data_IF_935459507678
#
_entry.id   IF_935459507678
#
_cell.length_a   1.000
_cell.length_b   1.000
_cell.length_c   1.000
_cell.angle_alpha   90.00
_cell.angle_beta   90.00
_cell.angle_gamma   90.00
#
_symmetry.space_group_name_H-M   'P 1'
#
loop_
_entity.id
_entity.type
_entity.pdbx_description
1 polymer ?
#
# COMPACT_ATOMS: atom_id res chain seq x y z
N UNK A 1 -11.55 14.24 -26.60
CA UNK A 1 -11.97 13.80 -24.76
C UNK A 1 -11.44 12.56 -25.72
N UNK A 2 -10.57 11.50 -25.83
CA UNK A 2 -10.23 10.48 -25.88
C UNK A 2 -10.75 9.81 -24.53
N UNK A 3 -11.71 8.43 -24.89
CA UNK A 3 -12.37 7.41 -24.65
C UNK A 3 -10.68 7.08 -23.42
N UNK A 4 -11.31 6.81 -22.15
CA UNK A 4 -9.95 5.84 -22.00
C UNK A 4 -10.24 4.99 -20.62
N UNK A 5 -11.59 4.22 -21.05
CA UNK A 5 -12.24 3.10 -20.37
C UNK A 5 -12.30 1.76 -20.97
N UNK A 6 -11.50 1.35 -22.07
CA UNK A 6 -11.64 0.12 -23.21
C UNK A 6 -10.64 -1.03 -22.88
N UNK A 7 -9.59 -0.98 -21.68
CA UNK A 7 -8.82 -1.56 -21.54
C UNK A 7 -7.75 -2.05 -20.20
N UNK A 8 -8.18 -1.27 -18.73
CA UNK A 8 -7.24 -1.21 -17.59
C UNK A 8 -7.45 -2.30 -17.40
N UNK A 9 -6.40 -2.75 -17.08
CA UNK A 9 -5.99 -4.42 -16.44
C UNK A 9 -6.13 -3.66 -14.76
N UNK A 10 -7.32 -4.48 -14.11
CA UNK A 10 -7.50 -4.55 -12.83
C UNK A 10 -6.67 -4.36 -12.15
N UNK A 11 -6.10 -3.41 -11.08
CA UNK A 11 -5.06 -3.03 -10.17
C UNK A 11 -4.61 -4.11 -9.55
N UNK A 12 -5.62 -5.51 -8.96
CA UNK A 12 -5.00 -6.89 -8.47
C UNK A 12 -4.41 -7.57 -9.69
N UNK A 13 -4.59 -7.68 -10.99
CA UNK A 13 -3.93 -8.49 -11.71
C UNK A 13 -2.81 -7.64 -12.31
N UNK A 14 -2.62 -6.57 -12.58
CA UNK A 14 -1.55 -5.53 -12.42
C UNK A 14 -0.25 -6.16 -11.47
N UNK A 15 -0.47 -6.34 -10.69
CA UNK A 15 0.43 -5.94 -9.55
C UNK A 15 1.15 -7.53 -9.19
N UNK A 16 -0.53 -8.64 -9.32
CA UNK A 16 0.60 -10.14 -9.30
C UNK A 16 1.14 -9.94 -10.88
N UNK A 17 0.82 -9.94 -11.72
CA UNK A 17 1.63 -9.64 -13.22
C UNK A 17 3.12 -9.32 -12.79
N UNK A 18 3.38 -7.69 -12.25
CA UNK A 18 4.23 -7.86 -12.01
C UNK A 18 5.12 -8.63 -10.74
N UNK A 19 4.92 -8.69 -9.88
CA UNK A 19 5.19 -10.13 -9.06
C UNK A 19 5.84 -11.34 -10.16
N UNK A 20 4.70 -11.72 -10.66
CA UNK A 20 5.34 -12.91 -11.36
C UNK A 20 6.17 -12.38 -12.27
N UNK A 21 6.42 -11.82 -13.38
CA UNK A 21 7.20 -11.14 -14.01
C UNK A 21 8.91 -10.70 -13.36
N UNK A 22 8.58 -10.36 -12.64
CA UNK A 22 10.26 -9.57 -11.68
C UNK A 22 10.48 -10.54 -10.45
N UNK A 23 9.43 -11.86 -10.59
CA UNK A 23 9.78 -13.10 -9.29
C UNK A 23 10.44 -12.32 -8.45
N UNK A 24 9.31 -11.50 -7.79
CA UNK A 24 9.28 -10.38 -6.39
C UNK A 24 8.34 -10.09 -5.74
N UNK A 25 8.09 -10.30 -4.35
CA UNK A 25 6.98 -9.50 -3.88
C UNK A 25 6.98 -8.19 -2.98
N UNK A 26 8.21 -7.73 -3.49
CA UNK A 26 8.60 -6.42 -2.46
C UNK A 26 8.19 -5.12 -3.41
N UNK A 27 7.24 -4.33 -2.90
CA UNK A 27 6.54 -2.65 -2.83
C UNK A 27 7.72 -1.44 -2.36
N UNK A 28 8.32 -1.12 -3.49
CA UNK A 28 9.83 -0.15 -3.45
C UNK A 28 8.33 1.33 -2.17
N UNK A 29 8.90 1.35 -0.98
CA UNK A 29 8.03 2.71 -0.70
C UNK A 29 9.42 3.87 -0.54
N UNK A 30 9.01 4.65 -1.29
CA UNK A 30 9.44 6.18 -1.43
C UNK A 30 8.68 7.24 -0.59
N UNK A 31 9.56 7.30 0.60
CA UNK A 31 9.06 8.33 1.57
C UNK A 31 10.01 9.47 1.56
N UNK A 32 10.37 9.98 0.49
CA UNK A 32 11.60 11.11 -0.06
C UNK A 32 11.41 12.39 0.67
N UNK A 33 12.19 13.08 1.43
CA UNK A 33 12.10 14.39 2.26
C UNK A 33 13.63 14.98 1.99
N UNK A 34 13.44 16.43 2.42
CA UNK A 34 14.55 16.98 2.86
C UNK A 34 15.20 17.25 1.54
N UNK A 35 15.13 17.44 0.28
CA UNK A 35 15.77 18.38 -0.79
C UNK A 35 14.93 18.83 -1.64
N UNK A 36 14.74 19.77 -2.55
CA UNK A 36 14.28 20.73 -3.76
C UNK A 36 13.56 19.44 -4.67
N UNK A 37 12.23 19.83 -4.95
CA UNK A 37 11.04 19.03 -5.33
C UNK A 37 11.59 18.37 -6.62
N UNK A 38 12.77 19.19 -7.20
CA UNK A 38 13.27 18.85 -8.47
C UNK A 38 14.85 17.42 -8.74
N UNK A 39 15.20 17.79 -7.39
CA UNK A 39 16.32 16.89 -6.40
C UNK A 39 15.70 15.72 -6.40
N UNK A 40 14.23 15.59 -5.36
CA UNK A 40 13.39 14.43 -5.06
C UNK A 40 12.95 13.86 -6.40
N UNK A 41 12.50 14.78 -7.11
CA UNK A 41 12.02 14.01 -9.08
C UNK A 41 13.64 13.18 -9.20
N UNK A 42 14.80 13.83 -9.45
CA UNK A 42 15.85 12.47 -10.16
C UNK A 42 15.75 11.44 -9.12
N UNK A 43 16.07 11.85 -7.67
CA UNK A 43 16.33 10.39 -6.93
C UNK A 43 15.52 10.11 -6.78
N UNK A 44 13.86 10.09 -6.66
CA UNK A 44 13.13 8.92 -7.19
C UNK A 44 12.99 8.12 -8.10
N UNK A 45 13.46 9.07 -9.73
CA UNK A 45 12.83 8.38 -10.61
C UNK A 45 14.63 7.12 -10.93
N UNK A 46 15.29 7.79 -10.64
CA UNK A 46 16.82 6.93 -9.95
C UNK A 46 16.86 5.33 -9.47
N UNK A 47 15.97 5.56 -8.43
CA UNK A 47 15.72 4.35 -7.69
C UNK A 47 14.61 3.53 -8.09
N UNK A 48 13.32 4.07 -8.31
CA UNK A 48 12.55 3.11 -9.78
C UNK A 48 13.61 2.55 -11.05
N UNK A 49 13.66 3.00 -11.70
CA UNK A 49 14.67 2.97 -12.91
C UNK A 49 15.70 1.84 -12.18
N UNK A 50 16.52 1.76 -11.02
CA UNK A 50 17.70 1.11 -11.05
C UNK A 50 16.75 -0.24 -10.03
N UNK A 51 15.89 -0.30 -8.99
CA UNK A 51 15.63 -1.18 -8.46
C UNK A 51 14.12 -2.06 -9.54
N UNK A 52 13.44 -1.29 -10.34
CA UNK A 52 12.44 -1.66 -10.82
C UNK A 52 12.48 -3.56 -11.00
N UNK A 53 13.52 -3.95 -11.71
CA UNK A 53 13.66 -5.71 -12.14
C UNK A 53 13.23 -6.68 -11.00
N UNK A 54 13.50 -5.69 -9.60
CA UNK A 54 13.09 -6.77 -8.20
C UNK A 54 12.36 -6.10 -7.36
N UNK A 55 11.29 -5.46 -8.19
CA UNK A 55 9.78 -5.09 -7.43
C UNK A 55 8.67 -5.36 -8.08
N UNK A 56 7.66 -5.23 -7.18
CA UNK A 56 5.90 -5.74 -8.01
C UNK A 56 5.44 -4.34 -7.78
N UNK A 57 5.67 -3.51 -7.12
CA UNK A 57 5.04 -2.17 -7.01
C UNK A 57 6.01 -1.11 -6.79
N UNK A 58 5.45 0.17 -6.94
CA UNK A 58 6.12 1.53 -6.18
C UNK A 58 5.02 2.08 -5.03
N UNK A 59 5.25 2.45 -3.69
CA UNK A 59 4.16 2.76 -2.87
C UNK A 59 5.29 4.41 -2.69
N UNK A 60 4.48 5.94 -2.70
CA UNK A 60 4.69 7.15 -2.49
C UNK A 60 3.66 7.54 -1.30
N UNK A 61 5.18 7.75 -0.26
CA UNK A 61 3.88 8.16 0.84
C UNK A 61 3.89 9.66 0.81
N UNK A 62 2.94 10.11 1.77
CA UNK A 62 2.28 11.36 1.22
C UNK A 62 3.12 12.50 1.18
N UNK A 63 4.22 12.64 2.29
CA UNK A 63 5.49 13.42 2.47
C UNK A 63 6.01 13.21 1.14
N UNK A 64 6.09 12.28 0.16
CA UNK A 64 6.57 12.99 -1.62
C UNK A 64 5.38 13.67 -2.06
N UNK A 65 4.74 13.09 -2.43
CA UNK A 65 3.67 13.75 -3.14
C UNK A 65 3.81 15.29 -2.28
N UNK A 66 3.09 15.92 -1.03
CA UNK A 66 3.51 16.96 -0.63
C UNK A 66 4.56 17.36 -1.01
N UNK A 67 5.94 17.20 -1.30
CA UNK A 67 7.46 17.85 -0.99
C UNK A 67 7.58 17.60 -3.01
N UNK A 68 6.46 17.11 -4.01
CA UNK A 68 6.46 17.21 -5.45
C UNK A 68 5.59 17.79 -5.93
N UNK A 69 4.70 18.57 -5.56
CA UNK A 69 3.44 18.70 -5.86
C UNK A 69 3.08 17.82 -7.22
N UNK A 70 1.55 18.24 -7.68
CA UNK A 70 0.72 17.38 -8.59
C UNK A 70 1.91 16.85 -9.55
N UNK A 71 2.03 18.04 -10.36
CA UNK A 71 2.99 18.00 -11.67
C UNK A 71 4.10 16.75 -11.60
N UNK A 72 5.31 16.84 -10.46
CA UNK A 72 5.78 16.17 -10.62
C UNK A 72 5.77 14.93 -9.88
N UNK A 73 4.28 14.85 -8.79
CA UNK A 73 4.19 13.51 -8.86
C UNK A 73 3.89 12.64 -10.00
N UNK A 74 3.14 13.28 -10.76
CA UNK A 74 2.66 12.58 -12.11
C UNK A 74 4.18 11.92 -12.79
N UNK A 75 5.47 12.48 -12.87
CA UNK A 75 6.37 12.19 -13.79
C UNK A 75 7.13 11.12 -12.85
N UNK A 76 6.89 11.04 -11.53
CA UNK A 76 7.54 10.06 -11.04
C UNK A 76 6.59 8.66 -10.64
N UNK A 77 4.86 8.71 -11.00
CA UNK A 77 4.30 8.04 -11.58
C UNK A 77 4.51 7.06 -12.61
N UNK A 78 4.46 8.33 -13.85
CA UNK A 78 4.51 7.61 -15.25
C UNK A 78 6.06 6.83 -15.22
N UNK A 79 7.14 7.30 -14.77
CA UNK A 79 8.60 6.59 -14.43
C UNK A 79 8.23 5.28 -13.76
N UNK A 80 7.46 4.88 -12.50
CA UNK A 80 7.11 3.73 -12.06
C UNK A 80 6.18 2.78 -13.49
N UNK A 81 5.60 3.41 -14.20
CA UNK A 81 4.13 3.11 -15.56
C UNK A 81 5.25 2.36 -16.83
N UNK A 82 6.37 2.81 -16.90
CA UNK A 82 7.27 2.93 -17.81
C UNK A 82 8.37 2.07 -17.77
N UNK A 83 8.07 1.26 -15.95
CA UNK A 83 9.20 0.27 -15.62
C UNK A 83 8.23 -1.02 -15.10
N UNK A 84 6.99 -1.02 -15.99
CA UNK A 84 5.93 -1.98 -15.54
C UNK A 84 5.24 -2.10 -14.30
N UNK A 85 5.53 -1.29 -13.61
CA UNK A 85 5.08 -2.02 -11.99
C UNK A 85 3.74 -0.74 -12.06
N UNK A 86 2.86 -1.11 -11.03
CA UNK A 86 1.52 -0.17 -10.94
C UNK A 86 2.59 0.73 -9.56
N UNK A 87 1.79 1.94 -9.26
CA UNK A 87 1.72 2.79 -8.42
C UNK A 87 1.04 2.66 -7.23
N UNK A 88 1.34 3.06 -5.88
CA UNK A 88 0.06 2.75 -4.83
C UNK A 88 0.43 4.54 -4.10
N UNK A 89 -0.55 5.54 -3.89
CA UNK A 89 -0.06 6.21 -3.05
C UNK A 89 -0.89 5.78 -1.43
N UNK A 90 0.29 6.30 -0.28
CA UNK A 90 -0.13 5.80 1.12
C UNK A 90 -0.56 7.07 1.76
N UNK A 91 -1.52 7.49 1.62
CA UNK A 91 -2.47 8.82 2.07
C UNK A 91 -2.93 8.36 3.32
N UNK A 92 -3.60 7.09 3.49
CA UNK A 92 -4.45 7.01 4.27
C UNK A 92 -5.36 7.43 4.63
N UNK A 93 -6.05 7.94 3.67
CA UNK A 93 -7.32 8.78 3.02
C UNK A 93 -8.63 8.18 4.17
N UNK A 94 -9.15 9.30 4.84
CA UNK A 94 -10.12 8.81 5.76
C UNK A 94 -10.71 9.84 6.62
N UNK A 95 -11.65 10.30 5.88
CA UNK A 95 -12.45 11.86 5.85
C UNK A 95 -13.97 11.54 5.66
N UNK A 96 -14.66 12.34 5.67
CA UNK A 96 -16.02 12.39 5.09
C UNK A 96 -16.46 12.43 3.28
N UNK A 97 -17.10 11.72 2.76
CA UNK A 97 -17.58 11.00 1.78
C UNK A 97 -16.66 12.29 0.46
N UNK A 98 -17.51 13.46 0.59
CA UNK A 98 -16.96 14.67 -0.32
C UNK A 98 -15.67 14.69 -0.27
N UNK A 99 -14.73 15.01 0.81
CA UNK A 99 -13.36 15.03 0.85
C UNK A 99 -12.74 13.86 0.19
N UNK A 100 -12.99 12.67 0.98
CA UNK A 100 -12.74 11.26 0.30
C UNK A 100 -12.89 11.30 -1.91
N UNK A 101 -13.87 11.51 -2.09
CA UNK A 101 -14.34 11.74 -3.46
C UNK A 101 -13.36 12.72 -4.25
N UNK A 102 -13.30 13.96 -3.59
CA UNK A 102 -12.22 14.62 -4.41
C UNK A 102 -10.86 14.42 -4.30
N UNK A 103 -9.94 13.86 -3.29
CA UNK A 103 -8.91 13.52 -2.97
C UNK A 103 -8.40 12.30 -3.53
N UNK A 104 -9.35 11.08 -3.58
CA UNK A 104 -9.34 9.92 -4.08
C UNK A 104 -9.59 10.12 -5.79
N UNK A 105 -10.12 10.96 -6.90
CA UNK A 105 -10.53 10.92 -7.80
C UNK A 105 -9.07 12.24 -8.62
N UNK A 106 -8.41 12.85 -7.78
CA UNK A 106 -7.20 13.68 -7.66
C UNK A 106 -6.22 12.67 -7.92
N UNK A 107 -5.96 11.69 -7.35
CA UNK A 107 -4.67 10.98 -6.78
C UNK A 107 -5.14 10.12 -8.04
N UNK A 108 -6.16 9.45 -8.28
CA UNK A 108 -6.25 8.22 -9.84
C UNK A 108 -6.38 9.25 -11.04
N UNK A 109 -6.08 10.69 -11.05
CA UNK A 109 -5.64 11.62 -12.22
C UNK A 109 -4.30 12.01 -11.93
N UNK A 110 -3.64 11.79 -11.34
CA UNK A 110 -2.41 11.06 -11.07
C UNK A 110 -1.86 10.36 -11.44
N UNK A 111 -2.50 9.39 -11.63
CA UNK A 111 -2.26 8.25 -12.60
C UNK A 111 -1.98 6.67 -11.27
N UNK A 112 -2.23 7.45 -10.36
CA UNK A 112 -1.96 6.08 -9.34
C UNK A 112 -2.96 4.93 -9.52
N UNK A 113 -2.30 3.54 -9.73
CA UNK A 113 -3.45 2.96 -9.56
C UNK A 113 -3.83 1.88 -8.10
N UNK A 114 -3.50 2.33 -7.05
CA UNK A 114 -3.85 2.13 -5.73
C UNK A 114 -3.71 2.97 -4.67
N UNK A 115 -4.74 3.36 -3.95
CA UNK A 115 -5.43 4.04 -2.97
C UNK A 115 -4.86 2.99 -1.71
N UNK A 116 -3.90 3.59 -0.14
CA UNK A 116 -4.14 3.00 1.16
C UNK A 116 -5.50 3.96 1.94
N UNK A 117 -6.12 3.32 1.72
CA UNK A 117 -7.70 4.06 3.18
C UNK A 117 -7.80 3.67 4.44
N UNK A 118 -8.05 4.74 5.53
CA UNK A 118 -8.06 4.14 6.79
C UNK A 118 -9.28 4.04 7.16
N UNK A 119 -10.02 2.66 7.88
CA UNK A 119 -11.36 1.91 7.66
C UNK A 119 -12.27 2.80 8.91
N UNK A 120 -11.24 3.66 10.15
CA UNK A 120 -11.90 4.63 11.13
C UNK A 120 -12.96 5.59 10.59
N UNK A 121 -12.65 5.56 9.27
CA UNK A 121 -13.93 6.95 9.10
C UNK A 121 -15.01 5.94 8.33
N UNK A 122 -15.03 4.87 8.31
CA UNK A 122 -16.45 4.04 8.29
C UNK A 122 -17.01 4.13 6.98
N UNK A 123 -17.96 3.12 6.22
CA UNK A 123 -18.52 3.39 5.35
C UNK A 123 -19.25 4.05 4.85
N UNK A 124 -20.48 3.93 5.57
CA UNK A 124 -21.45 5.35 4.85
C UNK A 124 -21.08 6.76 5.43
N UNK A 125 -21.14 7.54 4.78
CA UNK A 125 -21.25 9.18 4.18
C UNK A 125 -19.39 8.94 4.95
N UNK A 126 -18.35 7.83 4.43
CA UNK A 126 -17.06 7.84 4.54
C UNK A 126 -16.11 7.33 3.51
N UNK A 127 -16.31 5.84 3.31
CA UNK A 127 -15.17 5.55 2.42
C UNK A 127 -15.57 5.25 1.07
N UNK A 128 -17.35 4.91 1.06
CA UNK A 128 -18.21 3.98 0.17
C UNK A 128 -17.55 4.92 -1.36
N UNK A 129 -17.93 6.41 -1.42
CA UNK A 129 -17.16 6.70 -2.22
C UNK A 129 -16.29 6.48 -2.86
N UNK A 130 -14.95 6.30 -2.36
CA UNK A 130 -13.61 5.71 -2.83
C UNK A 130 -13.74 4.04 -3.54
N UNK A 131 -14.14 3.34 -3.18
CA UNK A 131 -14.38 2.09 -3.38
C UNK A 131 -15.26 1.97 -4.64
N UNK A 132 -16.28 2.67 -5.17
CA UNK A 132 -17.24 3.26 -5.92
C UNK A 132 -16.53 3.50 -7.49
N UNK A 133 -15.64 4.76 -6.97
CA UNK A 133 -14.73 5.36 -7.90
C UNK A 133 -13.33 3.97 -8.93
N UNK A 134 -12.82 3.80 -7.60
CA UNK A 134 -11.83 2.66 -7.84
C UNK A 134 -12.09 1.27 -8.33
N UNK A 135 -13.68 0.97 -7.97
CA UNK A 135 -14.64 0.23 -9.11
C UNK A 135 -14.11 0.37 -10.45
N UNK A 136 -15.22 1.59 -10.84
CA UNK A 136 -15.33 1.80 -12.11
C UNK A 136 -13.96 2.32 -13.08
N UNK A 137 -12.89 2.23 -12.21
CA UNK A 137 -11.90 3.01 -13.07
C UNK A 137 -10.57 1.94 -12.69
N UNK A 138 -10.88 0.73 -12.90
CA UNK A 138 -9.98 -0.34 -12.46
C UNK A 138 -9.06 -0.55 -11.18
N UNK A 139 -9.09 0.76 -10.14
CA UNK A 139 -8.08 1.14 -9.42
C UNK A 139 -7.93 0.16 -8.03
N UNK A 140 -7.37 -0.04 -7.68
CA UNK A 140 -6.98 -0.42 -6.18
C UNK A 140 -7.59 -0.11 -4.82
N UNK A 141 -7.92 -0.58 -4.26
CA UNK A 141 -8.30 -0.11 -2.18
C UNK A 141 -7.42 -0.87 -1.45
N UNK A 142 -6.47 -0.24 -0.64
CA UNK A 142 -6.27 -1.16 0.34
C UNK A 142 -6.55 -0.74 1.87
N UNK A 143 -6.77 -1.18 2.53
CA UNK A 143 -7.73 -1.25 4.05
C UNK A 143 -6.49 -1.06 4.95
N UNK A 144 -5.91 -0.18 5.51
CA UNK A 144 -5.50 0.23 6.96
C UNK A 144 -5.87 -1.18 7.95
N UNK A 145 -5.31 -2.06 8.45
CA UNK A 145 -5.61 -2.74 9.68
C UNK A 145 -4.70 -2.71 10.44
N UNK A 146 -3.45 -2.92 10.50
CA UNK A 146 -2.20 -2.74 11.42
C UNK A 146 -1.35 -2.01 11.11
N UNK A 147 -0.92 -0.71 11.81
CA UNK A 147 0.74 0.09 11.74
C UNK A 147 1.48 -1.07 12.20
N UNK A 148 3.14 -0.58 11.89
CA UNK A 148 4.24 -0.96 12.33
C UNK A 148 4.85 -0.33 13.16
N UNK A 149 4.24 0.68 13.63
CA UNK A 149 5.32 1.37 14.85
C UNK A 149 4.21 1.35 16.36
N UNK A 150 5.60 1.12 17.11
CA UNK A 150 5.15 0.35 18.82
C UNK A 150 3.94 1.03 19.11
N UNK A 151 3.65 2.07 18.84
CA UNK A 151 1.92 2.48 19.39
C UNK A 151 1.18 2.26 19.04
N UNK A 152 1.23 1.30 17.49
CA UNK A 152 0.06 1.05 17.11
C UNK A 152 -0.64 -0.05 17.86
N UNK A 153 0.03 -0.83 19.02
CA UNK A 153 -0.94 -1.94 20.14
C UNK A 153 -2.07 -0.97 20.72
N UNK A 154 -1.74 0.67 20.97
CA UNK A 154 -2.34 1.75 21.79
C UNK A 154 -3.82 1.60 21.24
N UNK A 155 -4.34 1.93 19.62
CA UNK A 155 -4.95 2.39 19.09
C UNK A 155 -5.91 1.01 18.54
N UNK A 156 -4.78 0.19 17.32
CA UNK A 156 -5.15 -0.77 16.99
C UNK A 156 -5.57 -2.40 17.31
N UNK A 157 -4.93 -2.06 18.82
CA UNK A 157 -4.74 -3.21 19.62
C UNK A 157 -5.96 -3.32 20.57
N UNK A 158 -6.61 -2.13 21.28
CA UNK A 158 -7.18 -1.66 22.04
C UNK A 158 -9.16 -2.77 21.49
N UNK A 159 -9.60 -3.59 22.67
CA UNK A 159 -10.91 -3.84 22.81
C UNK A 159 -12.06 -2.66 22.44
N UNK A 160 -13.02 -3.06 21.61
CA UNK A 160 -13.88 -2.15 21.16
C UNK A 160 -15.44 -2.96 21.28
N UNK A 161 -16.59 -2.46 21.99
CA UNK A 161 -17.38 -3.16 21.76
C UNK A 161 -18.49 -2.17 21.29
N UNK A 162 -19.17 -2.97 19.84
CA UNK A 162 -20.19 -1.95 19.33
C UNK A 162 -21.35 -1.91 19.41
N UNK A 163 -21.95 -2.88 20.17
CA UNK A 163 -23.39 -3.35 20.69
C UNK A 163 -23.26 -3.26 22.04
N UNK A 164 -24.08 -3.18 23.21
CA UNK A 164 -24.44 -3.57 24.66
C UNK A 164 -24.19 -4.65 24.84
N UNK A 165 -25.16 -5.44 24.22
CA UNK A 165 -24.59 -7.17 24.50
C UNK A 165 -23.70 -8.03 23.34
N UNK A 166 -22.68 -7.00 22.76
CA UNK A 166 -21.27 -7.01 21.71
C UNK A 166 -20.12 -7.93 22.54
N UNK A 167 -20.01 -9.02 22.11
CA UNK A 167 -18.32 -9.42 22.65
C UNK A 167 -17.53 -8.23 22.44
N UNK A 168 -16.62 -8.15 23.01
CA UNK A 168 -15.52 -7.19 23.01
C UNK A 168 -14.20 -7.90 22.20
N UNK A 169 -13.93 -7.02 20.72
CA UNK A 169 -13.46 -7.30 19.65
C UNK A 169 -12.23 -6.12 19.87
N UNK A 170 -10.68 -6.54 19.07
CA UNK A 170 -9.89 -6.14 18.68
C UNK A 170 -10.07 -5.09 17.68
N UNK A 171 -9.57 -4.13 17.79
CA UNK A 171 -9.64 -2.49 16.67
C UNK A 171 -9.51 -3.34 15.25
N UNK A 172 -8.36 -3.96 15.52
CA UNK A 172 -7.85 -4.31 13.93
C UNK A 172 -8.21 -5.26 13.22
N UNK A 173 -9.07 -6.02 14.12
CA UNK A 173 -10.30 -7.29 14.06
C UNK A 173 -11.63 -6.32 13.01
N UNK A 174 -11.70 -5.89 13.89
CA UNK A 174 -13.16 -4.81 13.01
C UNK A 174 -12.49 -4.52 11.55
N UNK A 175 -11.32 -4.12 11.63
CA UNK A 175 -11.06 -3.39 10.17
C UNK A 175 -10.23 -4.31 9.18
N UNK A 176 -9.98 -5.53 9.72
CA UNK A 176 -9.73 -6.97 8.96
C UNK A 176 -11.46 -7.14 7.88
N UNK A 177 -12.35 -7.65 8.99
CA UNK A 177 -13.74 -8.10 8.85
C UNK A 177 -14.14 -6.38 8.12
N UNK A 178 -13.89 -4.98 8.32
CA UNK A 178 -14.37 -4.19 7.06
C UNK A 178 -13.29 -4.21 5.55
N UNK A 179 -12.34 -4.33 5.61
CA UNK A 179 -11.43 -4.61 4.37
C UNK A 179 -12.27 -5.94 3.75
N UNK A 180 -12.69 -6.84 4.33
CA UNK A 180 -13.40 -8.17 3.77
C UNK A 180 -14.80 -8.05 3.05
N UNK A 181 -15.88 -6.95 3.64
CA UNK A 181 -16.63 -6.93 3.66
C UNK A 181 -16.69 -5.63 2.73
N UNK A 182 -16.14 -5.00 2.89
CA UNK A 182 -16.30 -3.92 1.51
C UNK A 182 -15.64 -4.00 0.34
N UNK A 183 -15.32 -5.97 -0.06
CA UNK A 183 -14.47 -5.91 -1.02
C UNK A 183 -12.81 -5.24 -1.67
N UNK A 184 -12.30 -5.15 -0.24
CA UNK A 184 -11.03 -4.54 -0.95
C UNK A 184 -9.93 -5.60 -1.51
N UNK A 185 -8.76 -4.58 -2.13
CA UNK A 185 -7.98 -5.67 -2.81
C UNK A 185 -6.71 -5.82 -1.38
N UNK A 186 -6.84 -5.62 -0.94
CA UNK A 186 -6.02 -5.58 0.28
C UNK A 186 -5.73 -4.89 1.79
N UNK A 187 -5.33 -5.47 2.69
CA UNK A 187 -5.12 -5.31 4.09
C UNK A 187 -3.85 -4.64 3.84
N UNK A 188 -3.56 -3.29 4.87
CA UNK A 188 -1.92 -3.17 5.43
C UNK A 188 -1.88 -3.71 6.84
N UNK A 189 -0.74 -5.05 7.07
CA UNK A 189 -0.31 -5.65 8.29
C UNK A 189 1.04 -5.58 8.43
N UNK A 190 1.38 -4.68 9.76
CA UNK A 190 2.44 -4.42 9.80
C UNK A 190 3.48 -5.71 10.01
N UNK A 191 4.82 -6.14 9.38
CA UNK A 191 5.66 -7.15 9.61
C UNK A 191 6.13 -7.37 11.19
N UNK A 192 6.23 -6.01 11.99
CA UNK A 192 7.02 -6.24 12.98
C UNK A 192 5.90 -7.02 14.18
N UNK A 193 4.69 -7.12 14.03
CA UNK A 193 3.92 -8.33 14.80
C UNK A 193 3.11 -9.37 14.06
N UNK A 194 4.43 -10.65 13.67
CA UNK A 194 3.46 -12.02 12.63
C UNK A 194 2.71 -12.71 13.11
N UNK A 195 2.58 -12.45 14.84
CA UNK A 195 1.15 -12.93 15.18
C UNK A 195 -0.34 -12.13 14.79
N UNK A 196 -0.32 -11.07 14.80
CA UNK A 196 -1.02 -10.08 14.14
C UNK A 196 -1.40 -10.51 12.45
N UNK A 197 -0.55 -10.30 11.58
CA UNK A 197 -0.62 -10.93 10.58
C UNK A 197 -1.25 -12.33 10.76
N UNK A 198 -0.68 -13.40 11.07
CA UNK A 198 -1.43 -14.50 11.14
C UNK A 198 -3.13 -14.48 11.90
N UNK A 199 -3.25 -13.95 12.55
CA UNK A 199 -4.52 -13.62 13.06
C UNK A 199 -5.41 -12.98 11.93
N UNK A 200 -5.26 -11.62 10.91
CA UNK A 200 -5.30 -11.00 10.32
C UNK A 200 -6.16 -12.23 9.05
N UNK A 201 -4.58 -13.21 8.28
CA UNK A 201 -4.61 -14.05 7.11
C UNK A 201 -5.81 -14.92 7.75
N UNK A 202 -6.58 -15.40 8.69
CA UNK A 202 -7.21 -16.56 9.06
C UNK A 202 -8.69 -15.54 8.77
N UNK A 203 -8.97 -14.06 9.01
CA UNK A 203 -9.96 -13.54 8.68
C UNK A 203 -10.47 -13.15 7.20
N UNK A 204 -9.82 -13.15 6.62
CA UNK A 204 -9.27 -12.79 5.26
C UNK A 204 -9.44 -13.60 4.07
N UNK A 205 -10.18 -13.65 3.16
CA UNK A 205 -10.66 -14.44 1.86
C UNK A 205 -8.84 -14.10 1.35
N UNK A 206 -8.97 -15.55 0.30
CA UNK A 206 -7.43 -15.66 -0.72
C UNK A 206 -8.08 -13.97 -1.55
N UNK A 207 -8.95 -13.16 -1.63
CA UNK A 207 -9.40 -12.50 -2.62
C UNK A 207 -8.35 -10.92 -1.89
N UNK A 208 -8.34 -10.89 -0.80
CA UNK A 208 -7.74 -9.95 0.30
C UNK A 208 -6.34 -10.17 0.32
N UNK A 209 -5.46 -9.57 -0.33
CA UNK A 209 -3.86 -9.81 -0.19
C UNK A 209 -3.84 -9.17 1.08
N UNK A 210 -2.45 -9.57 1.83
CA UNK A 210 -1.61 -8.73 2.82
C UNK A 210 -0.27 -7.92 2.53
N UNK A 211 -0.08 -6.72 2.74
CA UNK A 211 0.39 -6.11 2.70
C UNK A 211 1.43 -5.65 3.74
N UNK A 212 2.61 -5.67 4.13
CA UNK A 212 3.36 -5.81 5.25
C UNK A 212 4.31 -4.82 4.90
N UNK A 213 4.29 -3.52 5.78
CA UNK A 213 5.34 -2.55 6.30
C UNK A 213 6.32 -2.90 7.01
N UNK A 214 7.34 -2.03 7.49
CA UNK A 214 7.93 -2.71 8.87
C UNK A 214 9.30 -3.12 8.57
N UNK A 215 9.41 -3.88 7.14
CA UNK A 215 10.76 -4.52 6.90
C UNK A 215 11.98 -4.10 7.29
N UNK A 216 13.18 -4.88 7.79
CA UNK A 216 14.10 -4.51 7.81
C UNK A 216 14.79 -3.50 9.02
N UNK A 217 14.78 -1.80 8.55
CA UNK A 217 14.75 -0.76 10.15
C UNK A 217 13.59 -1.09 10.87
N UNK A 218 12.77 -1.55 11.06
CA UNK A 218 11.28 -1.87 11.89
C UNK A 218 11.75 -2.82 12.51
N UNK A 219 12.57 -3.84 12.00
CA UNK A 219 12.98 -4.97 13.00
C UNK A 219 12.17 -5.97 12.27
N UNK A 220 10.97 -5.89 11.18
CA UNK A 220 10.60 -6.90 10.22
C UNK A 220 11.38 -7.61 9.38
N UNK A 221 11.59 -8.96 9.71
CA UNK A 221 11.64 -10.02 8.58
C UNK A 221 10.80 -10.51 7.62
N UNK A 222 10.96 -10.41 5.91
CA UNK A 222 10.77 -10.89 4.97
C UNK A 222 9.89 -12.35 5.45
N UNK A 223 10.77 -13.59 5.58
CA UNK A 223 10.60 -14.56 6.16
C UNK A 223 9.67 -15.22 7.12
N UNK A 224 9.47 -14.04 7.93
CA UNK A 224 8.86 -14.60 9.09
C UNK A 224 7.54 -13.67 8.33
N UNK A 225 7.03 -12.47 8.17
CA UNK A 225 5.99 -11.71 7.43
C UNK A 225 5.16 -13.13 6.70
N UNK A 226 6.11 -13.68 5.66
CA UNK A 226 5.77 -14.25 4.62
C UNK A 226 4.76 -15.78 5.23
N UNK A 227 5.66 -16.39 6.19
CA UNK A 227 5.23 -17.70 6.97
C UNK A 227 3.92 -17.47 7.46
N UNK A 228 3.65 -16.09 8.05
CA UNK A 228 2.33 -15.45 9.03
C UNK A 228 1.66 -15.03 7.79
N UNK A 229 1.70 -15.04 6.60
CA UNK A 229 0.70 -15.28 5.68
C UNK A 229 0.48 -14.01 5.02
N UNK A 230 1.65 -13.20 5.00
CA UNK A 230 1.74 -11.85 4.40
C UNK A 230 2.06 -11.93 2.58
N UNK A 231 1.40 -11.34 1.59
CA UNK A 231 1.08 -11.49 0.39
C UNK A 231 2.46 -10.23 -0.23
N UNK A 232 2.48 -9.48 0.45
CA UNK A 232 3.21 -8.07 -0.29
C UNK A 232 4.28 -7.89 0.86
N UNK A 233 5.52 -7.20 1.07
CA UNK A 233 6.49 -6.85 1.36
C UNK A 233 6.43 -4.77 1.19
N UNK A 234 6.32 -4.46 1.88
CA UNK A 234 6.66 -2.82 1.64
C UNK A 234 7.64 -2.77 2.35
N UNK A 235 8.96 -2.15 1.16
CA UNK A 235 10.30 -1.73 2.07
C UNK A 235 10.90 -0.71 1.65
N UNK A 236 11.39 -0.23 2.52
CA UNK A 236 11.51 1.57 2.17
C UNK A 236 12.86 1.64 2.35
N UNK A 237 13.27 2.41 3.62
CA UNK A 237 15.21 2.96 3.96
C UNK A 237 15.89 1.63 3.91
N UNK A 238 15.90 0.31 3.99
CA UNK A 238 16.36 -0.45 3.98
C UNK A 238 17.05 -0.80 2.55
N UNK A 239 16.27 -0.17 1.50
CA UNK A 239 16.58 -0.01 0.04
C UNK A 239 17.34 1.15 0.01
N UNK A 240 16.02 2.02 -0.09
CA UNK A 240 16.42 3.95 -0.39
C UNK A 240 17.42 4.25 -0.10
N UNK A 241 18.06 3.70 1.43
CA UNK A 241 19.44 4.44 1.91
C UNK A 241 20.02 3.37 2.00
N UNK A 242 20.18 2.28 1.39
CA UNK A 242 21.78 1.48 1.24
C UNK A 242 22.69 1.76 0.35
N UNK A 243 23.86 1.64 0.90
CA UNK A 243 24.76 1.96 -0.32
C UNK A 243 24.70 1.58 -1.57
N UNK A 244 24.02 -0.05 -2.00
CA UNK A 244 23.51 -0.20 -3.04
C UNK A 244 22.27 -0.66 -3.08
N UNK A 245 21.36 0.67 -3.43
CA UNK A 245 19.67 0.21 -3.86
C UNK A 245 19.29 -1.08 -4.25
N UNK A 246 19.79 -1.08 -5.59
CA UNK A 246 19.76 -2.04 -6.36
C UNK A 246 20.45 -3.69 -5.59
N UNK A 247 21.44 -3.73 -5.81
CA UNK A 247 21.93 -5.33 -4.31
C UNK A 247 21.00 -5.54 -3.04
N UNK A 248 20.28 -4.14 -2.53
CA UNK A 248 19.60 -4.12 -1.54
C UNK A 248 17.86 -4.77 -1.84
N UNK A 249 17.68 -4.45 -3.00
CA UNK A 249 15.89 -4.87 -3.62
C UNK A 249 16.13 -6.43 -3.90
N UNK A 250 17.35 -6.57 -4.83
CA UNK A 250 17.21 -7.95 -5.26
C UNK A 250 17.21 -8.97 -3.95
N UNK A 251 18.40 -8.80 -2.73
CA UNK A 251 18.18 -9.51 -1.47
C UNK A 251 16.76 -9.67 -1.02
N UNK A 252 16.16 -8.88 -1.28
CA UNK A 252 14.37 -8.49 -0.40
C UNK A 252 13.74 -9.40 -1.33
N UNK A 253 14.19 -9.33 -2.63
CA UNK A 253 13.37 -10.30 -3.78
C UNK A 253 13.94 -11.57 -3.40
N UNK A 254 14.69 -12.23 -3.93
CA UNK A 254 14.74 -13.39 -3.37
C UNK A 254 14.64 -14.15 -1.95
N UNK A 255 14.42 -13.05 -0.82
CA UNK A 255 13.45 -13.52 0.25
C UNK A 255 12.34 -13.78 0.19
N UNK A 256 11.54 -12.51 -0.44
CA UNK A 256 10.21 -12.72 -0.67
C UNK A 256 9.86 -13.85 -1.44
N UNK A 257 10.25 -14.83 -2.02
CA UNK A 257 9.98 -15.70 -3.12
C UNK A 257 10.23 -17.33 -2.22
N UNK A 258 11.02 -16.86 -1.18
CA UNK A 258 12.05 -17.95 -0.07
C UNK A 258 10.34 -18.26 1.02
#
# INVERSE_FOLDING_TARGET
MRNRSENSVPFRENILRASKNNFSRVILALDLQGASSSKLLRTGKNLIERTAPYLCAVKLGRPTVLNLGTEKTRLLVKCSHDNDLPCIIDDKLGDIDETNSAVSRAYFDMGFDGIIVNPIAGWKGGLEPVFKIAQKEGKGVIVLVYMSHPGASDEFGQFVVRSPRGKPRRQYEIFAQRAEEWGADGAVVGATRPEIVKNVRSKLSNGVRIYSPGIGKQGGKVLRASRAGSDFFIIGRSITRASDPEKAAHSFARQSMA
#
